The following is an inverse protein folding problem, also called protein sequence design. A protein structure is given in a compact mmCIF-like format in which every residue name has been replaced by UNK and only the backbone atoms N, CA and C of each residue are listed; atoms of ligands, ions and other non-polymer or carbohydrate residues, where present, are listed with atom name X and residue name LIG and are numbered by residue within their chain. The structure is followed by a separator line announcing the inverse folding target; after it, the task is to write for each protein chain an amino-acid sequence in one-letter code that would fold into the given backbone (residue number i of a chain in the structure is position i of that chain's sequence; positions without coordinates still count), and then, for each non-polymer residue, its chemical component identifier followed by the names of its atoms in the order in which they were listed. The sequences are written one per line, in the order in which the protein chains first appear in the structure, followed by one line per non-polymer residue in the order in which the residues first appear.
data_IF_358405428061
#
_entry.id   IF_358405428061
#
_cell.length_a   1.000
_cell.length_b   1.000
_cell.length_c   1.000
_cell.angle_alpha   90.00
_cell.angle_beta   90.00
_cell.angle_gamma   90.00
#
_symmetry.space_group_name_H-M   'P 1'
#
loop_
_entity.id
_entity.type
_entity.pdbx_description
1 polymer ?
#
# COMPACT_ATOMS: atom_id res chain seq x y z
N UNK A 1 -2.61 11.96 0.00
CA UNK A 1 -2.56 13.16 -0.65
C UNK A 1 -2.88 12.92 -2.31
N UNK A 2 -3.00 13.49 -2.84
CA UNK A 2 -3.53 13.77 -4.55
C UNK A 2 -2.89 15.79 -4.57
N UNK A 3 -2.33 15.37 -6.18
CA UNK A 3 -2.07 17.18 -6.15
C UNK A 3 -2.89 16.84 -7.70
N UNK A 4 -3.37 18.37 -8.05
CA UNK A 4 -4.08 18.08 -9.57
C UNK A 4 -2.80 19.06 -10.41
N UNK A 5 -2.25 18.31 -11.47
CA UNK A 5 -0.73 18.69 -12.19
C UNK A 5 -2.28 18.58 -13.71
N UNK A 6 -1.89 19.50 -13.77
CA UNK A 6 -2.27 19.68 -15.54
C UNK A 6 -3.94 18.92 -15.82
N UNK A 7 -4.76 18.56 -15.00
CA UNK A 7 -6.32 18.31 -14.89
C UNK A 7 -5.66 16.50 -14.67
N UNK A 8 -4.52 16.24 -13.96
CA UNK A 8 -4.33 14.60 -13.71
C UNK A 8 -4.29 14.61 -12.01
N UNK A 9 -5.07 14.29 -11.25
CA UNK A 9 -4.77 13.47 -10.14
C UNK A 9 -3.46 12.95 -9.81
N UNK A 10 -2.83 13.71 -9.01
CA UNK A 10 -1.31 12.83 -8.87
C UNK A 10 -1.32 12.13 -7.45
N UNK A 11 -1.03 10.80 -7.49
CA UNK A 11 -1.09 10.40 -6.09
C UNK A 11 0.32 10.41 -5.25
N UNK A 12 0.45 11.61 -4.65
CA UNK A 12 1.90 11.65 -4.62
C UNK A 12 2.53 10.94 -3.63
N UNK A 13 2.27 10.19 -2.82
CA UNK A 13 2.63 8.71 -1.68
C UNK A 13 2.21 7.65 -2.52
N UNK A 14 2.78 7.77 -3.98
CA UNK A 14 2.60 6.30 -4.22
C UNK A 14 0.51 5.80 -4.73
N UNK A 15 0.80 4.75 -5.31
CA UNK A 15 -0.93 4.33 -5.78
C UNK A 15 -2.00 4.35 -4.19
N UNK A 16 -2.48 4.72 -4.14
CA UNK A 16 -3.28 4.65 -3.50
C UNK A 16 -4.81 4.39 -3.66
N UNK A 17 -5.33 3.07 -3.82
CA UNK A 17 -6.83 2.51 -4.03
C UNK A 17 -7.60 2.13 -3.17
N UNK A 18 -8.77 3.04 -2.95
CA UNK A 18 -9.55 2.54 -1.65
C UNK A 18 -10.38 1.22 -2.26
N UNK A 19 -10.12 0.60 -0.55
CA UNK A 19 -11.28 -0.95 -0.69
C UNK A 19 -11.66 -1.17 0.32
N UNK A 20 -12.35 -1.47 0.77
CA UNK A 20 -12.60 -2.32 1.72
C UNK A 20 -14.08 -2.99 1.73
N UNK A 21 -14.64 -4.07 2.70
CA UNK A 21 -15.64 -4.74 2.43
C UNK A 21 -16.43 -4.50 4.10
N UNK A 22 -15.95 -3.45 4.69
CA UNK A 22 -16.83 -3.10 5.89
C UNK A 22 -17.44 -1.88 5.53
N UNK A 23 -18.78 -2.20 5.36
CA UNK A 23 -20.05 -1.11 5.02
C UNK A 23 -20.45 0.21 5.62
N UNK A 24 -19.61 -0.20 7.00
CA UNK A 24 -19.66 1.30 7.81
C UNK A 24 -18.69 2.02 7.30
N UNK A 25 -17.33 1.95 7.24
CA UNK A 25 -16.17 2.81 6.51
C UNK A 25 -16.46 3.48 4.91
N UNK A 26 -17.22 2.54 3.93
CA UNK A 26 -18.32 2.60 2.89
C UNK A 26 -18.40 3.79 2.34
N UNK A 27 -19.79 3.67 3.42
CA UNK A 27 -21.06 4.81 3.58
C UNK A 27 -20.26 6.27 4.28
N UNK A 28 -19.22 5.61 5.26
CA UNK A 28 -18.85 6.92 6.01
C UNK A 28 -17.66 7.45 4.84
N UNK A 29 -17.13 6.89 4.30
CA UNK A 29 -16.50 8.01 3.32
C UNK A 29 -17.00 8.59 2.17
N UNK A 30 -18.35 7.85 1.53
CA UNK A 30 -19.29 8.32 0.40
C UNK A 30 -19.90 9.74 0.95
N UNK A 31 -19.78 9.59 2.41
CA UNK A 31 -20.53 11.49 2.91
C UNK A 31 -19.66 12.35 2.88
N UNK A 32 -18.20 12.08 2.02
CA UNK A 32 -17.24 13.42 1.43
C UNK A 32 -17.14 13.38 0.63
N UNK A 33 -16.73 12.54 -0.73
CA UNK A 33 -16.60 12.23 -1.90
C UNK A 33 -17.15 11.44 -2.93
N UNK A 34 -17.61 11.57 -3.53
CA UNK A 34 -17.95 10.42 -5.35
C UNK A 34 -17.02 9.30 -5.17
N UNK A 35 -17.30 8.02 -5.53
CA UNK A 35 -16.40 7.12 -5.98
C UNK A 35 -16.31 6.70 -7.23
N UNK A 36 -15.63 6.59 -7.76
CA UNK A 36 -15.79 6.36 -9.19
C UNK A 36 -15.68 4.56 -9.17
N UNK A 37 -15.64 4.12 -10.81
CA UNK A 37 -15.69 2.36 -10.82
C UNK A 37 -14.14 1.81 -10.78
N UNK A 38 -13.31 2.44 -10.19
CA UNK A 38 -11.93 1.88 -10.55
C UNK A 38 -11.63 0.17 -10.26
N UNK A 39 -11.37 -0.74 -10.73
CA UNK A 39 -10.95 -1.70 -10.68
C UNK A 39 -9.40 -2.09 -10.20
N UNK A 40 -8.81 -2.07 -9.84
CA UNK A 40 -7.47 -2.25 -9.14
C UNK A 40 -6.78 -3.54 -10.39
N UNK A 41 -6.56 -3.45 -11.36
CA UNK A 41 -5.98 -4.60 -12.26
C UNK A 41 -4.51 -4.11 -12.49
N UNK A 42 -3.56 -4.53 -11.87
CA UNK A 42 -2.08 -4.43 -12.11
C UNK A 42 -2.14 -5.85 -12.71
N UNK A 43 -0.42 -5.22 -13.76
CA UNK A 43 0.31 -6.11 -13.94
C UNK A 43 1.65 -6.42 -13.59
N UNK A 44 2.46 -7.44 -13.96
CA UNK A 44 3.66 -7.60 -13.17
C UNK A 44 4.51 -7.85 -14.80
N UNK A 45 5.88 -7.09 -14.60
CA UNK A 45 6.88 -7.08 -15.92
C UNK A 45 7.85 -8.28 -15.60
N UNK A 46 8.51 -9.07 -16.22
CA UNK A 46 9.21 -9.35 -16.08
C UNK A 46 10.25 -9.82 -17.13
N UNK A 47 11.13 -9.48 -17.66
CA UNK A 47 11.98 -10.15 -18.57
C UNK A 47 11.53 -9.47 -20.10
N UNK A 48 10.53 -8.18 -20.09
CA UNK A 48 9.92 -8.43 -21.35
C UNK A 48 8.38 -9.04 -21.25
N UNK A 49 8.06 -9.97 -20.34
CA UNK A 49 6.94 -10.63 -20.25
C UNK A 49 6.32 -10.26 -19.19
N UNK A 50 4.76 -9.74 -19.63
CA UNK A 50 3.70 -9.16 -18.93
C UNK A 50 2.76 -10.47 -18.04
N UNK A 51 2.30 -10.12 -16.69
CA UNK A 51 1.71 -11.11 -15.97
C UNK A 51 0.27 -10.60 -15.44
N UNK A 52 -0.45 -10.66 -15.14
CA UNK A 52 -1.64 -10.30 -14.60
C UNK A 52 -1.16 -10.82 -12.99
N UNK A 53 -1.87 -9.64 -11.92
CA UNK A 53 -1.32 -9.92 -11.06
C UNK A 53 -3.34 -9.56 -10.05
N UNK A 54 -3.79 -10.39 -8.91
CA UNK A 54 -2.81 -11.19 -8.41
C UNK A 54 -2.39 -12.79 -9.24
N UNK A 55 -2.02 -13.91 -8.58
CA UNK A 55 -1.97 -14.34 -9.53
C UNK A 55 -3.18 -15.31 -9.85
N UNK A 56 -3.71 -15.69 -11.11
CA UNK A 56 -4.77 -15.94 -11.24
C UNK A 56 -4.81 -17.33 -12.71
N UNK A 57 -5.86 -17.05 -13.14
CA UNK A 57 -6.20 -18.19 -14.46
C UNK A 57 -5.34 -17.05 -15.78
N UNK A 58 -5.17 -16.69 -15.79
CA UNK A 58 -4.66 -15.70 -16.60
C UNK A 58 -3.21 -15.74 -16.48
N UNK A 59 -2.81 -15.24 -15.31
CA UNK A 59 -0.69 -15.82 -14.74
C UNK A 59 -0.67 -16.86 -15.37
N UNK A 60 -1.54 -17.95 -14.94
CA UNK A 60 -0.92 -19.52 -14.86
C UNK A 60 -0.59 -20.12 -16.37
N UNK A 61 -2.07 -19.44 -17.21
CA UNK A 61 -2.02 -19.64 -18.52
C UNK A 61 -0.98 -18.94 -19.50
N UNK A 62 -0.34 -17.51 -19.03
CA UNK A 62 0.81 -17.18 -19.49
C UNK A 62 2.24 -17.87 -19.41
N UNK A 63 2.36 -18.59 -17.92
CA UNK A 63 3.25 -19.15 -17.27
C UNK A 63 3.63 -20.61 -18.19
N UNK A 64 2.35 -21.04 -18.53
CA UNK A 64 2.38 -22.86 -18.44
C UNK A 64 1.61 -23.00 -19.76
N UNK A 65 0.72 -22.61 -19.93
CA UNK A 65 -0.33 -22.75 -21.50
C UNK A 65 -1.29 -23.43 -20.49
N UNK A 66 -1.17 -23.45 -19.26
CA UNK A 66 -2.81 -24.27 -18.86
C UNK A 66 -4.43 -23.55 -19.18
N UNK A 67 -5.39 -24.38 -18.80
CA UNK A 67 -6.44 -23.66 -19.27
C UNK A 67 -7.64 -23.71 -18.49
N UNK A 68 -7.26 -24.88 -17.38
CA UNK A 68 -8.05 -24.95 -16.32
C UNK A 68 -7.32 -25.01 -14.94
N UNK A 69 -8.23 -25.02 -14.17
CA UNK A 69 -8.11 -24.64 -12.52
C UNK A 69 -7.32 -25.73 -12.16
N UNK A 70 -7.51 -27.00 -12.75
CA UNK A 70 -7.07 -28.86 -12.28
C UNK A 70 -5.94 -28.88 -12.88
N UNK A 71 -5.49 -28.37 -13.77
CA UNK A 71 -3.89 -28.38 -15.09
C UNK A 71 -3.36 -27.26 -13.99
N UNK A 72 -3.71 -26.13 -13.57
CA UNK A 72 -3.02 -25.28 -13.01
C UNK A 72 -2.61 -25.42 -11.21
N UNK A 73 -3.37 -25.95 -10.61
CA UNK A 73 -3.25 -26.60 -9.76
C UNK A 73 -2.41 -27.81 -9.36
N UNK A 74 -2.48 -28.63 -10.55
CA UNK A 74 -1.10 -29.72 -10.92
C UNK A 74 0.28 -29.20 -10.96
N UNK A 75 0.05 -28.30 -12.04
CA UNK A 75 1.69 -27.43 -11.99
C UNK A 75 2.13 -26.83 -10.65
N UNK A 76 1.03 -26.27 -9.77
CA UNK A 76 1.51 -25.14 -8.55
C UNK A 76 2.18 -26.53 -7.39
N UNK A 77 1.37 -27.91 -7.69
CA UNK A 77 1.78 -29.13 -6.60
C UNK A 77 3.12 -29.54 -6.74
N UNK A 78 2.97 -29.99 -8.51
CA UNK A 78 4.00 -30.48 -8.92
C UNK A 78 5.88 -29.74 -8.52
N UNK A 79 5.68 -28.95 -8.65
CA UNK A 79 6.77 -27.71 -8.05
C UNK A 79 6.77 -27.58 -6.57
N UNK A 80 5.77 -27.71 -5.71
CA UNK A 80 6.13 -27.79 -4.65
C UNK A 80 6.30 -29.14 -4.15
N UNK A 81 6.06 -30.09 -4.56
CA UNK A 81 6.79 -31.59 -4.13
C UNK A 81 7.79 -31.13 -4.38
N UNK A 82 8.42 -31.25 -6.01
CA UNK A 82 10.16 -30.94 -6.49
C UNK A 82 10.81 -30.47 -5.49
N UNK A 83 10.67 -29.20 -4.94
CA UNK A 83 10.91 -28.20 -3.44
C UNK A 83 11.17 -29.00 -2.50
N UNK A 84 10.37 -30.10 -2.18
CA UNK A 84 10.36 -31.03 -0.98
C UNK A 84 10.55 -29.91 0.36
N UNK A 85 9.94 -28.97 0.32
CA UNK A 85 9.72 -28.05 1.59
C UNK A 85 8.44 -28.24 2.58
N UNK A 86 8.79 -28.59 3.43
CA UNK A 86 8.17 -29.31 4.60
C UNK A 86 7.84 -27.95 5.87
N UNK A 87 9.17 -27.95 6.00
CA UNK A 87 8.66 -26.44 6.84
C UNK A 87 10.15 -25.60 7.05
N UNK A 88 9.25 -24.34 5.96
CA UNK A 88 9.83 -23.03 5.47
C UNK A 88 10.73 -22.49 6.71
N UNK A 89 11.77 -22.14 6.54
CA UNK A 89 12.88 -21.69 7.35
C UNK A 89 13.18 -19.97 7.19
N UNK A 90 12.74 -19.72 5.88
CA UNK A 90 12.77 -18.39 5.27
C UNK A 90 12.01 -17.83 4.33
N UNK A 91 11.50 -16.88 3.72
CA UNK A 91 10.64 -16.33 2.84
C UNK A 91 11.00 -16.90 1.58
N UNK A 92 11.97 -17.13 0.95
CA UNK A 92 12.47 -17.97 -0.60
C UNK A 92 11.40 -19.44 -0.26
N UNK A 93 11.86 -20.06 0.92
CA UNK A 93 11.03 -21.57 1.00
C UNK A 93 9.30 -21.20 1.76
N UNK A 94 9.47 -20.31 1.57
CA UNK A 94 7.72 -20.07 1.70
C UNK A 94 7.44 -20.03 0.99
N UNK A 95 7.31 -19.13 0.05
CA UNK A 95 7.12 -18.55 -1.28
C UNK A 95 6.68 -19.65 -2.01
N UNK A 96 8.05 -20.86 -2.37
CA UNK A 96 8.07 -21.57 -3.04
C UNK A 96 7.15 -22.82 -2.70
N UNK A 97 7.03 -23.13 -1.07
CA UNK A 97 5.74 -23.78 -0.62
C UNK A 97 4.50 -23.59 -0.98
N UNK A 98 4.50 -22.20 -1.29
CA UNK A 98 2.98 -21.58 -1.20
C UNK A 98 2.18 -21.65 -2.83
N UNK A 99 3.53 -20.85 -3.92
CA UNK A 99 3.47 -20.79 -5.20
C UNK A 99 3.77 -21.63 -6.12
N UNK A 100 4.70 -22.50 -5.48
CA UNK A 100 6.06 -23.25 -6.70
C UNK A 100 7.26 -22.30 -7.16
N UNK A 101 8.35 -22.60 -7.36
CA UNK A 101 9.30 -22.34 -8.06
C UNK A 101 9.32 -21.18 -8.59
N UNK A 102 8.71 -21.46 -9.81
CA UNK A 102 8.29 -20.67 -11.37
C UNK A 102 8.07 -19.45 -10.92
N UNK A 103 6.72 -19.14 -9.95
CA UNK A 103 5.77 -17.74 -9.58
C UNK A 103 6.81 -17.18 -8.81
N UNK A 104 8.00 -17.95 -7.98
CA UNK A 104 8.65 -17.38 -7.09
C UNK A 104 9.78 -16.54 -7.55
N UNK A 105 10.00 -17.41 -8.55
CA UNK A 105 11.32 -16.78 -9.60
C UNK A 105 11.68 -15.34 -10.46
N UNK A 106 10.15 -15.67 -10.84
CA UNK A 106 9.73 -14.73 -12.06
C UNK A 106 9.04 -13.06 -11.02
N UNK A 107 7.83 -13.61 -10.11
CA UNK A 107 7.07 -12.73 -9.78
C UNK A 107 7.24 -11.94 -8.22
N UNK A 108 7.93 -12.77 -7.56
CA UNK A 108 7.82 -13.06 -6.43
C UNK A 108 9.35 -12.20 -5.55
N UNK A 109 10.56 -13.11 -6.06
CA UNK A 109 11.84 -13.05 -5.60
C UNK A 109 12.01 -11.70 -5.70
N UNK A 110 12.55 -11.30 -7.22
CA UNK A 110 13.38 -9.98 -7.12
C UNK A 110 12.42 -8.49 -6.71
N UNK A 111 11.11 -9.13 -6.44
CA UNK A 111 10.46 -7.58 -6.04
C UNK A 111 10.53 -7.70 -4.81
N UNK A 112 10.42 -8.46 -4.15
CA UNK A 112 10.41 -8.60 -2.62
C UNK A 112 11.92 -8.51 -2.18
N UNK A 113 12.89 -9.13 -2.73
CA UNK A 113 14.81 -8.50 -2.46
C UNK A 113 14.90 -7.10 -2.54
N UNK A 114 13.91 -6.44 -3.93
CA UNK A 114 14.51 -4.98 -3.47
C UNK A 114 13.69 -3.99 -2.07
N UNK A 115 12.26 -4.55 -2.14
CA UNK A 115 12.05 -4.24 -1.32
C UNK A 115 12.16 -4.22 -0.19
N UNK A 116 12.89 -5.23 0.53
CA UNK A 116 13.11 -5.32 1.69
C UNK A 116 14.80 -5.45 1.79
N UNK A 117 15.53 -5.05 0.59
CA UNK A 117 17.01 -4.82 0.28
C UNK A 117 17.92 -5.58 0.95
N UNK A 118 17.14 -7.07 1.16
CA UNK A 118 17.72 -8.16 1.26
C UNK A 118 17.35 -9.36 0.74
N UNK A 119 18.37 -10.40 0.77
CA UNK A 119 18.01 -12.02 -0.25
C UNK A 119 17.09 -12.36 0.50
N UNK A 120 16.33 -12.71 -0.38
CA UNK A 120 14.67 -13.52 0.12
C UNK A 120 15.17 -14.73 1.46
N UNK A 121 16.68 -15.42 0.86
CA UNK A 121 17.01 -16.40 2.16
C UNK A 121 17.35 -16.18 3.16
N UNK A 122 17.29 -14.93 3.71
CA UNK A 122 17.86 -13.80 4.94
C UNK A 122 16.50 -13.05 5.59
N UNK A 123 15.30 -13.06 5.07
CA UNK A 123 14.45 -12.71 5.05
C UNK A 123 13.44 -13.86 5.93
N UNK A 124 12.63 -13.52 7.30
CA UNK A 124 11.93 -14.16 8.10
C UNK A 124 10.65 -15.32 6.88
N UNK A 125 10.18 -16.18 6.83
CA UNK A 125 9.36 -16.28 6.62
C UNK A 125 7.84 -16.30 7.02
N UNK A 126 7.74 -15.34 7.76
CA UNK A 126 6.24 -14.97 8.18
C UNK A 126 6.16 -13.28 7.62
N UNK A 127 7.18 -13.01 6.62
CA UNK A 127 6.63 -11.92 6.02
C UNK A 127 5.80 -12.33 4.91
N UNK A 128 6.10 -13.85 4.08
CA UNK A 128 4.61 -13.47 3.36
C UNK A 128 4.18 -15.12 3.79
N UNK A 129 3.02 -14.99 4.79
CA UNK A 129 2.12 -16.10 5.28
C UNK A 129 1.37 -16.50 4.31
N UNK A 130 0.86 -16.05 3.24
CA UNK A 130 0.24 -16.20 2.07
C UNK A 130 0.20 -15.41 0.70
N UNK A 131 0.41 -15.99 -0.29
CA UNK A 131 0.15 -15.38 -1.55
C UNK A 131 -1.39 -15.79 -2.29
N UNK A 132 -1.95 -14.21 -2.42
CA UNK A 132 -3.28 -14.71 -2.64
C UNK A 132 -3.17 -15.18 -4.14
N UNK A 133 -3.46 -16.81 -4.36
CA UNK A 133 -3.98 -17.62 -5.79
C UNK A 133 -5.30 -17.81 -5.47
N UNK A 134 -5.61 -17.17 -7.38
CA UNK A 134 -6.97 -17.19 -7.59
C UNK A 134 -7.10 -18.62 -8.93
N UNK A 135 -7.90 -19.51 -8.72
CA UNK A 135 -8.39 -20.74 -9.61
C UNK A 135 -9.02 -20.07 -11.00
N UNK A 136 -9.32 -18.73 -10.66
CA UNK A 136 -10.57 -17.90 -12.05
C UNK A 136 -10.14 -16.82 -12.72
N UNK A 137 -10.57 -16.66 -13.98
CA UNK A 137 -10.10 -15.69 -14.52
C UNK A 137 -10.59 -14.72 -14.34
N UNK A 138 -10.18 -14.18 -12.82
CA UNK A 138 -10.03 -12.96 -12.54
C UNK A 138 -9.01 -11.68 -12.27
N UNK A 139 -8.60 -10.75 -12.88
CA UNK A 139 -7.76 -9.76 -12.61
C UNK A 139 -8.16 -8.45 -11.60
N UNK A 140 -9.08 -8.69 -10.67
CA UNK A 140 -9.41 -7.31 -9.77
C UNK A 140 -8.48 -7.85 -8.92
N UNK A 141 -7.94 -7.07 -8.37
CA UNK A 141 -6.72 -7.21 -7.30
C UNK A 141 -6.86 -7.81 -5.95
N UNK A 142 -8.38 -6.85 -5.13
CA UNK A 142 -8.87 -7.15 -4.14
C UNK A 142 -9.95 -7.88 -3.85
N UNK A 143 -10.26 -8.44 -3.11
CA UNK A 143 -11.19 -9.10 -2.87
C UNK A 143 -12.37 -8.66 -2.38
N UNK A 144 -12.53 -6.96 -1.90
CA UNK A 144 -13.02 -6.22 -0.74
C UNK A 144 -14.59 -6.00 -1.89
N UNK A 145 -15.51 -5.86 -1.67
CA UNK A 145 -17.02 -5.45 -2.24
C UNK A 145 -17.28 -4.02 -2.45
N UNK A 146 -16.35 -3.32 -2.26
CA UNK A 146 -16.06 -1.78 -2.41
C UNK A 146 -14.93 -1.38 -3.18
N UNK A 147 -14.49 -0.67 -4.30
CA UNK A 147 -13.32 -0.30 -4.49
C UNK A 147 -13.94 0.54 -5.31
N UNK A 148 -12.58 2.12 -5.32
CA UNK A 148 -12.83 2.89 -6.13
C UNK A 148 -11.47 4.09 -5.78
N UNK A 149 -11.65 5.27 -7.04
CA UNK A 149 -11.12 6.17 -6.71
C UNK A 149 -11.87 7.52 -6.18
N UNK A 150 -11.36 8.69 -5.30
CA UNK A 150 -12.54 9.17 -5.04
C UNK A 150 -12.31 10.54 -5.69
N UNK A 151 -13.43 11.08 -6.43
CA UNK A 151 -13.67 12.05 -7.75
C UNK A 151 -13.43 13.30 -7.37
N UNK A 152 -12.62 13.35 -8.08
CA UNK A 152 -11.55 14.95 -7.11
C UNK A 152 -10.57 14.56 -6.80
N UNK A 153 -9.99 13.81 -6.52
CA UNK A 153 -8.79 13.07 -5.43
C UNK A 153 -8.71 13.02 -4.62
N UNK A 154 -7.97 12.53 -3.47
CA UNK A 154 -7.95 12.22 -1.64
C UNK A 154 -7.77 13.89 -1.18
N UNK A 155 -7.43 14.19 -1.36
CA UNK A 155 -7.20 15.57 -1.12
C UNK A 155 -8.29 16.33 -0.44
N UNK A 156 -9.22 16.32 -1.55
CA UNK A 156 -10.55 17.07 -1.36
C UNK A 156 -11.06 16.54 -0.74
N UNK A 157 -11.33 14.91 -0.72
CA UNK A 157 -12.16 14.16 0.33
C UNK A 157 -11.53 14.69 1.89
N UNK A 158 -10.39 14.64 1.90
CA UNK A 158 -10.52 14.85 3.23
C UNK A 158 -10.24 16.48 3.55
N UNK A 159 -10.27 17.32 2.98
CA UNK A 159 -11.07 18.92 3.22
C UNK A 159 -12.34 18.78 3.38
N UNK A 160 -13.02 18.08 2.29
CA UNK A 160 -14.46 17.69 3.18
C UNK A 160 -14.88 17.09 4.55
N UNK A 161 -13.83 16.08 4.53
CA UNK A 161 -13.90 15.93 6.20
C UNK A 161 -14.10 16.61 7.22
N UNK A 162 -13.12 17.72 6.75
CA UNK A 162 -12.55 18.78 8.08
C UNK A 162 -12.92 20.03 8.06
N UNK A 163 -14.05 20.20 7.09
CA UNK A 163 -15.34 20.84 7.13
C UNK A 163 -15.89 21.99 8.25
N UNK A 164 -15.03 23.13 8.49
CA UNK A 164 -16.00 23.03 10.09
C UNK A 164 -14.53 23.18 11.01
N UNK A 165 -13.88 22.44 10.81
CA UNK A 165 -12.31 22.34 11.87
C UNK A 165 -11.35 23.53 11.49
N UNK A 166 -10.85 23.65 12.72
CA UNK A 166 -9.75 24.62 12.28
C UNK A 166 -8.36 23.45 11.77
N UNK A 167 -7.94 23.93 10.80
CA UNK A 167 -6.56 23.05 10.33
C UNK A 167 -5.28 24.13 10.08
N UNK A 168 -4.24 23.33 11.04
CA UNK A 168 -2.94 24.56 10.99
C UNK A 168 -2.29 23.62 10.42
N UNK A 169 -1.52 23.94 9.11
CA UNK A 169 -0.38 23.44 8.12
C UNK A 169 0.91 23.59 8.78
N UNK A 170 1.53 22.93 7.77
CA UNK A 170 3.29 23.31 8.50
C UNK A 170 3.21 23.63 10.26
N UNK A 171 2.93 23.09 10.92
CA UNK A 171 2.75 23.29 12.23
C UNK A 171 2.93 21.13 13.03
N UNK A 172 4.32 21.45 13.57
CA UNK A 172 4.51 20.21 13.97
C UNK A 172 4.10 20.45 16.03
N UNK A 173 3.57 19.55 15.83
CA UNK A 173 2.89 19.14 17.23
C UNK A 173 4.06 19.45 18.35
N UNK A 174 5.51 18.98 18.24
CA UNK A 174 6.73 18.59 18.93
C UNK A 174 7.07 20.24 19.47
N UNK A 175 6.90 21.19 18.00
CA UNK A 175 7.40 22.84 18.53
C UNK A 175 6.84 23.55 19.20
N UNK A 176 5.55 23.36 19.17
CA UNK A 176 4.71 24.15 20.16
C UNK A 176 3.83 23.10 21.56
N UNK A 177 4.76 21.77 21.74
CA UNK A 177 3.97 20.98 22.21
C UNK A 177 3.30 21.43 24.01
N UNK A 178 3.75 22.02 24.47
CA UNK A 178 3.23 22.56 26.08
C UNK A 178 1.92 24.02 25.68
N UNK A 179 2.08 24.22 24.74
CA UNK A 179 0.90 25.20 24.29
C UNK A 179 -0.16 24.32 24.05
N UNK A 180 -0.36 23.20 22.73
CA UNK A 180 -1.12 22.45 22.37
C UNK A 180 -1.90 21.32 23.54
N UNK A 181 -0.58 21.12 24.63
CA UNK A 181 -1.19 20.35 25.60
C UNK A 181 -2.05 20.98 26.75
N UNK A 182 -2.22 22.68 26.89
CA UNK A 182 -2.76 23.55 27.72
C UNK A 182 -4.28 23.95 27.36
N UNK A 183 -4.34 23.73 26.05
CA UNK A 183 -5.84 24.13 25.14
C UNK A 183 -6.63 23.16 24.80
N UNK A 184 -5.94 21.67 24.61
CA UNK A 184 -6.80 20.79 24.43
C UNK A 184 -7.17 19.75 25.78
N UNK A 185 -8.92 19.37 25.90
CA UNK A 185 -9.32 18.01 26.75
C UNK A 185 -8.56 17.04 26.19
N UNK A 186 -8.86 16.47 25.44
CA UNK A 186 -7.69 15.11 25.18
C UNK A 186 -7.37 15.49 23.34
N UNK A 187 -6.01 15.14 23.31
CA UNK A 187 -5.40 14.79 22.24
C UNK A 187 -5.64 13.66 21.08
N UNK A 188 -5.51 13.65 20.15
CA UNK A 188 -5.05 12.57 19.21
C UNK A 188 -4.29 12.60 18.51
N UNK A 189 -2.90 11.64 18.94
CA UNK A 189 -1.47 11.71 18.63
C UNK A 189 -1.60 10.75 17.73
N UNK A 190 -1.20 10.92 16.13
CA UNK A 190 -1.12 10.08 14.82
C UNK A 190 0.12 9.91 14.05
N UNK A 191 1.36 10.40 15.15
CA UNK A 191 2.22 10.61 14.95
C UNK A 191 3.45 8.94 15.36
N UNK A 192 4.74 9.22 15.08
CA UNK A 192 5.48 7.55 15.77
C UNK A 192 5.06 7.98 17.33
N UNK A 193 4.77 7.01 18.00
CA UNK A 193 5.22 6.86 19.22
C UNK A 193 6.20 6.58 20.21
N UNK A 194 7.01 6.09 19.60
CA UNK A 194 8.33 6.33 20.12
C UNK A 194 9.12 7.65 19.83
N UNK A 195 8.52 8.40 18.98
CA UNK A 195 8.80 10.31 18.75
C UNK A 195 7.97 10.79 19.94
N UNK A 196 7.24 10.15 20.10
CA UNK A 196 6.60 11.08 21.35
C UNK A 196 6.88 10.69 22.54
N UNK A 197 7.44 9.59 22.83
CA UNK A 197 8.67 9.56 24.22
C UNK A 197 9.94 9.65 23.69
N UNK A 198 10.21 10.42 22.85
CA UNK A 198 11.50 11.10 22.77
C UNK A 198 12.64 9.85 22.39
N UNK A 199 12.05 8.59 22.41
CA UNK A 199 12.27 7.24 22.06
C UNK A 199 13.37 6.59 23.25
N UNK A 200 12.70 6.81 24.27
CA UNK A 200 13.25 6.39 25.82
C UNK A 200 13.49 5.11 25.62
N UNK A 201 12.78 4.44 24.79
CA UNK A 201 12.80 2.88 24.65
C UNK A 201 14.15 2.11 23.58
N UNK A 202 14.09 3.31 22.71
CA UNK A 202 15.18 3.09 21.54
C UNK A 202 14.04 3.19 20.45
N UNK A 203 14.18 3.24 18.76
CA UNK A 203 13.68 3.55 17.91
C UNK A 203 13.13 2.44 17.17
N UNK A 204 11.83 2.52 16.71
CA UNK A 204 10.85 1.46 16.29
C UNK A 204 11.09 1.66 14.22
N UNK A 205 11.14 0.50 14.09
CA UNK A 205 12.08 -0.04 12.52
C UNK A 205 11.20 0.50 11.33
N UNK A 206 10.99 1.39 10.57
CA UNK A 206 10.15 1.20 9.43
C UNK A 206 11.26 1.35 8.12
N UNK A 207 10.43 1.16 7.48
CA UNK A 207 10.73 1.16 5.61
C UNK A 207 10.42 2.64 4.96
N UNK A 208 11.12 2.97 4.10
CA UNK A 208 10.60 3.94 3.00
C UNK A 208 10.29 3.80 1.97
N UNK A 209 10.25 5.17 1.06
CA UNK A 209 9.99 4.83 -0.43
C UNK A 209 10.66 6.21 -0.66
N UNK A 210 10.75 6.28 -1.97
CA UNK A 210 11.43 7.53 -2.91
C UNK A 210 10.61 6.91 -3.99
N UNK A 211 9.72 8.89 -4.66
CA UNK A 211 9.01 8.47 -5.96
C UNK A 211 9.73 9.88 -6.71
N UNK A 212 10.17 9.12 -8.28
CA UNK A 212 10.33 9.95 -8.93
C UNK A 212 9.30 10.32 -10.03
N UNK A 213 8.89 11.47 -10.35
CA UNK A 213 7.49 12.21 -11.42
C UNK A 213 7.98 12.50 -12.16
N UNK A 214 7.59 12.36 -13.49
CA UNK A 214 7.86 13.00 -15.02
C UNK A 214 6.83 12.67 -15.76
N UNK A 215 6.52 13.83 -16.43
CA UNK A 215 5.59 14.30 -17.57
C UNK A 215 6.17 14.02 -18.59
N UNK A 216 5.63 12.73 -19.43
CA UNK A 216 5.20 12.50 -20.85
C UNK A 216 4.13 13.23 -21.89
N UNK A 217 5.08 13.69 -22.80
CA UNK A 217 4.17 14.18 -24.17
C UNK A 217 3.39 13.06 -24.99
N UNK A 218 2.90 12.32 -24.66
CA UNK A 218 2.07 11.28 -24.91
C UNK A 218 0.68 11.28 -24.19
N UNK A 219 0.04 10.22 -24.48
CA UNK A 219 -1.81 10.44 -24.00
C UNK A 219 -1.59 8.98 -22.96
N UNK A 220 -0.98 7.59 -23.77
CA UNK A 220 -0.55 6.96 -22.53
C UNK A 220 0.68 6.33 -23.18
N UNK A 221 1.04 6.30 -21.39
CA UNK A 221 3.11 5.57 -21.37
C UNK A 221 2.66 4.23 -22.02
N UNK A 222 2.42 3.49 -20.95
CA UNK A 222 2.51 2.16 -19.97
C UNK A 222 0.97 1.13 -20.52
N UNK A 223 -0.12 1.73 -20.77
CA UNK A 223 -1.54 1.20 -20.68
C UNK A 223 -2.52 0.29 -19.62
N UNK A 224 -1.80 0.76 -18.20
CA UNK A 224 -2.23 0.53 -17.25
C UNK A 224 -1.90 1.60 -15.82
N UNK A 225 -2.56 1.72 -14.72
CA UNK A 225 -2.47 2.51 -14.11
C UNK A 225 -1.13 2.15 -12.99
N UNK A 226 -0.81 0.75 -12.39
CA UNK A 226 0.31 0.29 -12.21
C UNK A 226 0.95 -1.18 -12.76
N UNK A 227 2.13 -0.85 -12.93
CA UNK A 227 2.86 -1.94 -13.40
C UNK A 227 4.26 -2.18 -12.23
N UNK A 228 4.12 -3.15 -11.81
CA UNK A 228 5.14 -4.22 -10.91
C UNK A 228 6.18 -4.22 -11.63
N UNK A 229 7.39 -4.10 -11.75
CA UNK A 229 8.63 -4.54 -12.43
C UNK A 229 9.10 -5.66 -11.55
N UNK A 230 9.24 -6.92 -11.48
CA UNK A 230 9.52 -7.37 -10.87
C UNK A 230 11.26 -8.35 -10.56
N UNK A 231 11.78 -8.07 -12.04
CA UNK A 231 13.65 -8.05 -11.62
C UNK A 231 14.19 -7.60 -10.44
N UNK A 232 15.29 -7.96 -10.38
CA UNK A 232 15.72 -7.43 -9.54
C UNK A 232 16.58 -6.48 -9.70
N UNK A 233 17.69 -6.45 -11.05
CA UNK A 233 18.18 -5.20 -11.93
C UNK A 233 17.80 -3.97 -11.97
N UNK A 234 16.25 -4.39 -12.05
CA UNK A 234 15.39 -2.48 -12.03
C UNK A 234 15.29 -2.30 -10.85
N UNK A 235 15.68 -0.61 -10.84
CA UNK A 235 15.84 -0.27 -9.24
C UNK A 235 14.51 -0.01 -8.33
N UNK A 236 13.13 0.35 -9.44
CA UNK A 236 12.61 0.86 -8.58
C UNK A 236 11.31 -0.38 -8.76
N UNK A 237 10.37 -0.86 -7.88
CA UNK A 237 9.26 -1.94 -8.11
C UNK A 237 8.46 -1.74 -8.71
N UNK A 238 7.80 -0.29 -9.05
CA UNK A 238 6.53 0.04 -9.95
C UNK A 238 7.02 1.79 -10.41
N UNK A 239 5.63 1.35 -11.68
CA UNK A 239 5.67 2.33 -12.02
C UNK A 239 3.92 2.78 -12.43
N UNK A 240 3.79 4.03 -12.09
CA UNK A 240 2.07 4.21 -11.41
C UNK A 240 1.81 5.72 -12.92
N UNK A 241 1.35 5.15 -13.48
CA UNK A 241 0.17 6.30 -14.60
C UNK A 241 -0.86 6.35 -14.21
N UNK A 242 -0.67 8.05 -13.41
CA UNK A 242 -1.83 8.43 -12.85
C UNK A 242 -3.37 8.56 -13.48
N UNK A 243 -3.06 9.26 -15.00
CA UNK A 243 -4.33 9.23 -15.90
C UNK A 243 -5.61 7.90 -15.69
N UNK A 244 -4.82 6.60 -15.66
CA UNK A 244 -5.60 5.50 -15.32
C UNK A 244 -6.54 4.97 -14.16
N UNK A 245 -6.18 5.89 -13.18
CA UNK A 245 -7.22 5.86 -12.05
C UNK A 245 -8.61 6.54 -11.88
N UNK A 246 -8.49 7.89 -13.17
CA UNK A 246 -9.78 8.23 -13.63
C UNK A 246 -10.13 8.01 -14.87
N UNK A 247 -11.16 7.43 -14.54
CA UNK A 247 -12.15 6.38 -15.77
C UNK A 247 -12.50 7.70 -16.48
N UNK A 248 -11.95 7.58 -18.04
CA UNK A 248 -12.73 8.27 -19.16
C UNK A 248 -11.55 9.50 -19.84
N UNK A 249 -10.20 9.44 -18.48
CA UNK A 249 -9.49 10.53 -19.09
C UNK A 249 -8.17 9.92 -20.10
N UNK A 250 -8.43 8.82 -20.37
CA UNK A 250 -7.03 7.85 -21.12
C UNK A 250 -7.92 7.20 -22.41
N UNK A 251 -9.13 7.43 -22.46
CA UNK A 251 -10.06 6.40 -23.43
C UNK A 251 -11.40 7.28 -23.27
N UNK A 252 -11.43 7.85 -24.44
CA UNK A 252 -12.29 8.26 -25.22
C UNK A 252 -13.09 9.64 -25.60
N UNK A 253 -13.72 10.22 -25.76
CA UNK A 253 -14.15 12.10 -25.95
C UNK A 253 -13.99 12.84 -24.70
N UNK A 254 -13.69 12.31 -23.55
CA UNK A 254 -13.67 12.96 -22.46
C UNK A 254 -12.44 13.50 -21.77
N UNK A 255 -11.49 13.03 -22.55
CA UNK A 255 -10.34 13.66 -22.54
C UNK A 255 -9.98 14.63 -23.27
N UNK A 256 -10.24 16.06 -22.64
CA UNK A 256 -10.36 17.41 -22.58
C UNK A 256 -8.95 17.91 -22.07
N UNK A 257 -8.62 19.09 -23.12
CA UNK A 257 -7.35 19.61 -22.86
C UNK A 257 -6.02 19.25 -22.75
N UNK A 258 -4.76 20.24 -21.77
CA UNK A 258 -4.22 19.00 -21.72
C UNK A 258 -3.87 17.91 -21.19
N UNK A 259 -4.36 17.47 -20.41
CA UNK A 259 -4.54 15.81 -19.95
C UNK A 259 -4.93 15.04 -21.82
N UNK A 260 -5.24 15.16 -22.43
CA UNK A 260 -5.80 14.47 -23.93
C UNK A 260 -4.25 14.27 -24.76
N UNK A 261 -3.24 15.27 -23.99
CA UNK A 261 -1.82 15.08 -24.70
C UNK A 261 -0.68 14.88 -24.03
N UNK A 262 -1.21 14.38 -22.58
CA UNK A 262 -0.01 14.55 -21.65
C UNK A 262 -0.13 13.52 -20.65
N UNK A 263 0.60 12.68 -19.98
CA UNK A 263 0.66 11.38 -18.98
C UNK A 263 1.46 11.92 -17.74
N UNK A 264 1.50 11.53 -16.57
CA UNK A 264 2.20 11.83 -15.44
C UNK A 264 2.48 10.44 -15.51
N UNK A 265 3.71 9.77 -14.93
CA UNK A 265 4.23 8.81 -14.63
C UNK A 265 5.13 8.86 -13.58
N UNK A 266 4.81 8.19 -12.24
CA UNK A 266 5.63 8.09 -11.17
C UNK A 266 6.66 6.57 -11.20
N UNK A 267 7.65 6.40 -10.70
CA UNK A 267 8.71 5.24 -10.47
C UNK A 267 8.83 5.15 -8.83
N UNK A 268 8.15 4.08 -8.43
CA UNK A 268 8.26 3.93 -6.98
C UNK A 268 9.29 3.29 -6.56
N UNK A 269 10.81 3.96 -6.03
CA UNK A 269 11.48 2.72 -5.40
C UNK A 269 11.41 2.83 -3.74
N UNK A 270 11.87 1.34 -3.48
CA UNK A 270 12.07 1.21 -2.39
C UNK A 270 12.96 1.91 -1.35
N UNK A 271 13.06 2.59 -0.39
CA UNK A 271 14.10 2.89 0.57
C UNK A 271 14.72 2.58 1.79
N UNK A 272 15.79 2.45 2.66
CA UNK A 272 15.78 2.41 3.67
C UNK A 272 15.19 3.66 4.54
N UNK A 273 14.96 3.46 5.70
CA UNK A 273 13.93 4.69 6.37
C UNK A 273 15.40 4.95 7.62
N UNK A 274 15.11 6.66 8.10
CA UNK A 274 15.55 7.02 9.21
C UNK A 274 14.78 8.20 9.44
N UNK A 275 15.35 8.96 10.52
CA UNK A 275 14.72 9.75 11.02
C UNK A 275 14.40 11.03 10.32
N UNK A 276 15.10 11.61 9.30
CA UNK A 276 14.41 12.58 8.22
C UNK A 276 13.84 12.17 7.31
N UNK A 277 13.25 10.58 7.04
CA UNK A 277 12.41 10.15 5.94
C UNK A 277 11.36 9.83 6.46
N UNK A 278 10.16 9.91 6.06
CA UNK A 278 8.59 9.55 5.94
C UNK A 278 8.80 7.83 5.86
N UNK A 279 8.13 7.53 7.01
CA UNK A 279 7.53 6.10 7.88
C UNK A 279 6.55 5.50 6.96
N UNK A 280 6.64 4.90 5.98
CA UNK A 280 5.67 4.40 4.87
C UNK A 280 4.96 3.27 5.64
N UNK A 281 6.39 2.42 5.93
CA UNK A 281 5.90 0.60 6.49
C UNK A 281 6.39 0.23 7.70
N UNK A 282 6.03 -0.02 8.41
CA UNK A 282 6.32 -0.79 9.98
C UNK A 282 6.68 -2.37 9.64
N UNK A 283 7.82 -2.33 10.45
CA UNK A 283 9.00 -3.12 10.22
C UNK A 283 8.16 -4.34 11.63
N UNK A 284 7.32 -5.36 11.23
CA UNK A 284 6.98 -6.05 12.05
C UNK A 284 7.81 -7.20 12.87
N UNK A 285 9.05 -7.46 12.87
CA UNK A 285 9.61 -8.30 13.59
C UNK A 285 9.31 -8.47 14.85
N UNK A 286 10.09 -9.74 15.80
CA UNK A 286 9.82 -9.39 16.88
C UNK A 286 10.75 -8.55 18.14
N UNK A 287 11.81 -8.04 17.70
CA UNK A 287 12.13 -7.04 18.12
C UNK A 287 11.53 -5.60 18.69
N UNK A 288 10.64 -5.72 16.97
CA UNK A 288 10.07 -4.23 17.21
C UNK A 288 8.84 -4.49 17.85
N UNK A 289 7.81 -5.76 17.79
CA UNK A 289 6.58 -5.59 18.71
C UNK A 289 6.54 -6.05 20.03
N UNK A 290 8.59 -6.34 20.44
CA UNK A 290 8.30 -6.32 21.76
C UNK A 290 8.63 -4.43 22.78
N UNK A 291 9.14 -4.00 21.50
CA UNK A 291 9.61 -2.22 21.71
C UNK A 291 8.46 -1.98 21.68
N UNK A 292 7.31 -2.15 20.86
CA UNK A 292 6.12 -1.41 20.86
C UNK A 292 5.42 -2.11 22.02
N UNK A 293 5.42 -2.71 22.70
CA UNK A 293 4.99 -3.23 23.71
C UNK A 293 5.50 -2.04 25.56
N UNK A 294 6.59 -1.41 25.13
CA UNK A 294 6.79 -1.20 25.83
C UNK A 294 6.53 0.46 25.82
N UNK A 295 6.30 1.03 24.55
CA UNK A 295 5.79 1.90 24.03
C UNK A 295 4.15 2.17 25.00
N UNK A 296 3.44 1.27 24.01
CA UNK A 296 1.89 0.88 24.77
C UNK A 296 1.84 1.07 26.12
N UNK A 297 2.22 0.24 26.77
CA UNK A 297 2.53 0.61 28.49
C UNK A 297 2.52 1.96 29.27
N UNK A 298 3.22 2.65 28.14
CA UNK A 298 3.38 4.15 28.71
C UNK A 298 2.12 4.39 28.51
N UNK A 299 1.39 4.76 27.13
CA UNK A 299 0.50 4.98 25.68
C UNK A 299 -0.82 4.87 27.34
N UNK A 300 -1.19 3.65 27.45
CA UNK A 300 -2.57 3.06 28.10
C UNK A 300 -2.24 3.90 29.85
N UNK A 301 -0.89 4.58 29.93
CA UNK A 301 -0.86 5.42 31.48
C UNK A 301 -1.60 6.75 31.17
N UNK A 302 -1.63 6.83 29.86
CA UNK A 302 -1.89 8.45 29.64
C UNK A 302 -3.36 8.77 29.43
N UNK A 303 -4.00 9.87 30.17
CA UNK A 303 -5.04 10.29 30.40
C UNK A 303 -5.80 10.94 29.32
N UNK A 304 -4.97 11.89 28.48
CA UNK A 304 -5.36 12.68 27.56
C UNK A 304 -4.99 12.07 26.36
N UNK A 305 -4.06 11.92 26.24
CA UNK A 305 -3.18 11.41 24.58
C UNK A 305 -3.75 10.02 24.29
N UNK A 306 -4.60 9.95 23.31
CA UNK A 306 -5.11 8.68 22.67
C UNK A 306 -4.15 8.14 21.02
N UNK A 307 -3.43 7.26 21.38
CA UNK A 307 -2.84 6.89 20.16
C UNK A 307 -3.39 6.01 19.48
N UNK A 308 -3.19 6.78 17.91
CA UNK A 308 -4.18 6.37 16.93
C UNK A 308 -3.31 6.35 15.14
N UNK A 309 -3.71 5.68 14.31
CA UNK A 309 -3.56 5.55 13.26
C UNK A 309 -2.13 4.60 12.85
N UNK A 310 -1.39 5.09 12.02
CA UNK A 310 -0.41 3.45 11.56
C UNK A 310 0.88 3.76 12.74
N UNK A 311 1.08 5.11 12.74
CA UNK A 311 2.02 5.28 13.48
C UNK A 311 2.21 5.32 15.34
N UNK A 312 0.85 5.24 15.56
CA UNK A 312 0.78 5.79 16.89
C UNK A 312 0.23 4.53 17.49
N UNK A 313 -0.10 3.39 16.41
CA UNK A 313 -0.35 2.46 16.87
C UNK A 313 0.38 0.90 16.54
N UNK A 314 1.43 1.90 15.78
CA UNK A 314 2.49 0.75 15.13
C UNK A 314 1.97 -0.43 14.37
N UNK A 315 1.03 -0.30 13.91
CA UNK A 315 0.67 -1.17 12.78
C UNK A 315 0.54 -1.26 11.51
N UNK A 316 0.39 -1.95 10.76
CA UNK A 316 0.49 -1.97 9.32
C UNK A 316 -1.31 -2.01 9.18
N UNK A 317 -1.75 -0.82 8.76
CA UNK A 317 -3.47 -0.60 7.87
C UNK A 317 -3.51 -0.31 6.51
N UNK A 318 -4.24 -0.82 6.18
CA UNK A 318 -4.84 -0.15 4.40
C UNK A 318 -5.73 1.10 5.50
N UNK A 319 -6.39 1.97 3.94
CA UNK A 319 -6.84 2.71 4.51
C UNK A 319 -8.54 2.73 5.09
N UNK A 320 -8.97 1.75 4.62
CA UNK A 320 -10.04 1.21 5.46
C UNK A 320 -9.94 0.86 6.73
N UNK A 321 -9.01 0.39 7.67
CA UNK A 321 -8.73 -0.19 8.52
C UNK A 321 -8.17 1.03 9.74
N UNK A 322 -7.75 2.17 8.84
CA UNK A 322 -7.25 3.27 9.69
C UNK A 322 -8.56 3.99 10.10
N UNK A 323 -9.29 4.19 9.04
CA UNK A 323 -10.64 4.86 9.02
C UNK A 323 -11.46 4.20 9.77
N UNK A 324 -12.08 2.82 10.06
CA UNK A 324 -12.48 2.13 10.92
C UNK A 324 -11.72 1.89 12.82
N UNK A 325 -10.43 2.35 12.67
CA UNK A 325 -9.95 2.37 14.07
C UNK A 325 -10.32 3.55 14.61
N UNK A 326 -10.33 4.65 13.70
CA UNK A 326 -10.60 5.86 14.10
C UNK A 326 -12.15 5.87 14.13
N UNK A 327 -13.08 5.94 13.67
CA UNK A 327 -14.59 5.48 13.72
C UNK A 327 -14.84 4.62 15.51
N UNK A 328 -14.10 3.52 15.43
CA UNK A 328 -14.62 2.90 16.67
C UNK A 328 -13.39 3.77 17.93
N UNK A 329 -12.85 4.33 17.70
CA UNK A 329 -12.35 5.53 19.20
C UNK A 329 -12.94 6.43 19.25
N UNK A 330 -13.53 7.07 18.21
CA UNK A 330 -14.34 7.48 18.16
C UNK A 330 -15.63 7.52 19.39
N UNK A 331 -16.62 6.65 18.42
CA UNK A 331 -17.54 5.81 19.21
C UNK A 331 -17.43 5.50 21.11
N UNK A 332 -15.65 5.55 21.31
CA UNK A 332 -15.51 4.72 22.79
C UNK A 332 -15.36 6.15 23.22
N UNK A 333 -15.50 7.56 22.78
CA UNK A 333 -14.36 8.99 23.38
C UNK A 333 -15.78 9.53 23.56
N UNK A 334 -16.15 9.82 22.87
CA UNK A 334 -17.52 10.40 22.31
C UNK A 334 -18.97 10.03 23.13
#
# INVERSE_FOLDING_TARGET
YTENVDGINVHIYGAHIFHTSEKRVWDYVNQFAEFNRYTNSPVALYKGELYNMPFNMNTFNKLWGVTTPAEALAKIEEEKKEAGITEPKNLEEQAISLVGKTIYEKLVKGYTEKQWGKKATELPSFIIKRLPVRFIYDNNYFNDLYQGIPMGGYTKMVENMLEGTEVKLNCDYFDNKEEFDSIADKIIFTGPIDKYYDYCYGELEYRSLRFETETYPVDNYQGNAVVNYTEYEIPYTRIIEHKHFEFGKTLGKEAEGIAATKTIVTREYPDSWNKEKEPYYTVNNERNSELYKKYKELADKEGKVLFCGRLGQYCYYDMDKVILSALNTADEVL
#
